data_IF_219062164094
#
_entry.id   IF_219062164094
#
_cell.length_a   1.000
_cell.length_b   1.000
_cell.length_c   1.000
_cell.angle_alpha   90.00
_cell.angle_beta   90.00
_cell.angle_gamma   90.00
#
_symmetry.space_group_name_H-M   'P 1'
#
loop_
_entity.id
_entity.type
_entity.pdbx_description
1 polymer ?
#
# COMPACT_ATOMS: atom_id res chain seq x y z
N UNK A 1 -2.14 -41.62 13.31
CA UNK A 1 -0.75 -41.33 13.75
C UNK A 1 -0.29 -40.76 12.42
N UNK A 2 0.36 -39.51 12.24
CA UNK A 2 1.17 -38.81 11.46
C UNK A 2 0.68 -38.72 10.05
N UNK A 3 0.42 -37.28 9.73
CA UNK A 3 0.65 -36.39 8.30
C UNK A 3 1.86 -37.08 7.51
N UNK A 4 1.41 -36.83 6.12
CA UNK A 4 2.76 -35.84 5.66
C UNK A 4 2.10 -35.27 4.06
N UNK A 5 1.69 -34.16 4.07
CA UNK A 5 1.27 -33.23 2.95
C UNK A 5 2.66 -33.50 2.01
N UNK A 6 2.54 -33.77 0.64
CA UNK A 6 3.33 -33.37 -0.22
C UNK A 6 2.69 -32.19 -1.04
N UNK A 7 3.16 -31.14 -0.48
CA UNK A 7 2.77 -30.03 -1.78
C UNK A 7 3.61 -29.55 -2.93
N UNK A 8 3.42 -30.18 -3.74
CA UNK A 8 4.27 -29.87 -5.00
C UNK A 8 4.61 -28.01 -5.12
N UNK A 9 5.76 -27.76 -5.27
CA UNK A 9 6.48 -26.35 -5.33
C UNK A 9 6.29 -26.62 -7.26
N UNK A 10 5.28 -25.91 -7.27
CA UNK A 10 4.86 -25.45 -8.91
C UNK A 10 6.01 -24.13 -9.82
N UNK A 11 7.14 -24.25 -10.14
CA UNK A 11 7.86 -23.92 -10.58
C UNK A 11 7.53 -23.41 -12.19
N UNK A 12 7.19 -22.76 -11.69
CA UNK A 12 6.08 -21.59 -13.19
C UNK A 12 7.01 -21.18 -14.05
N UNK A 13 8.13 -21.70 -15.01
CA UNK A 13 8.61 -20.90 -15.83
C UNK A 13 7.64 -20.31 -16.37
N UNK A 14 7.31 -19.01 -16.73
CA UNK A 14 6.66 -17.88 -17.81
C UNK A 14 7.69 -17.74 -18.57
N UNK A 15 8.18 -18.71 -19.56
CA UNK A 15 9.27 -17.82 -20.58
C UNK A 15 8.73 -16.83 -21.30
N UNK A 16 9.02 -15.85 -21.34
CA UNK A 16 8.79 -14.23 -22.47
C UNK A 16 10.11 -14.49 -23.08
N UNK A 17 10.02 -14.91 -24.73
CA UNK A 17 11.18 -14.87 -25.26
C UNK A 17 11.73 -13.41 -25.28
N UNK A 18 12.65 -12.94 -24.56
CA UNK A 18 13.55 -12.26 -24.95
C UNK A 18 14.37 -12.47 -26.63
N UNK A 19 14.97 -11.46 -26.85
CA UNK A 19 15.48 -11.87 -28.03
C UNK A 19 16.77 -11.85 -27.36
N UNK A 20 17.82 -12.99 -27.19
CA UNK A 20 18.70 -13.85 -27.05
C UNK A 20 19.83 -13.11 -27.64
N UNK A 21 20.76 -12.51 -25.79
CA UNK A 21 22.04 -12.84 -26.30
C UNK A 21 22.80 -12.65 -24.85
N UNK A 22 23.42 -13.77 -24.70
CA UNK A 22 24.50 -13.35 -23.40
C UNK A 22 24.63 -13.31 -21.97
N UNK A 23 25.25 -14.01 -20.94
CA UNK A 23 25.64 -15.04 -20.74
C UNK A 23 25.31 -15.98 -18.88
N UNK A 24 24.42 -16.25 -18.82
CA UNK A 24 24.00 -16.59 -17.35
C UNK A 24 25.34 -17.30 -16.53
N UNK A 25 25.36 -16.58 -16.09
CA UNK A 25 26.78 -17.40 -14.80
C UNK A 25 26.08 -17.29 -13.31
N UNK A 26 25.49 -18.76 -13.05
CA UNK A 26 25.12 -19.10 -12.36
C UNK A 26 25.88 -18.85 -11.22
N UNK A 27 26.29 -18.46 -10.40
CA UNK A 27 26.76 -18.60 -8.72
C UNK A 27 26.24 -19.42 -7.72
N UNK A 28 26.52 -20.22 -7.07
CA UNK A 28 26.08 -20.98 -6.02
C UNK A 28 25.76 -20.16 -4.90
N UNK A 29 24.52 -20.22 -3.90
CA UNK A 29 24.03 -20.13 -2.46
C UNK A 29 25.79 -20.62 -1.81
N UNK A 30 25.93 -19.41 -0.51
CA UNK A 30 26.81 -20.32 0.38
C UNK A 30 26.29 -18.88 1.35
N UNK A 31 25.45 -19.56 2.59
CA UNK A 31 24.39 -19.79 4.10
C UNK A 31 26.08 -19.88 4.69
N UNK A 32 26.60 -19.35 5.62
CA UNK A 32 27.50 -19.12 6.87
C UNK A 32 26.32 -17.95 8.39
N UNK A 33 26.27 -19.07 9.24
CA UNK A 33 25.72 -18.45 10.55
C UNK A 33 27.09 -17.77 10.89
N UNK A 34 27.40 -16.56 11.47
CA UNK A 34 27.15 -16.64 13.40
C UNK A 34 26.79 -15.27 14.06
N UNK A 35 26.67 -14.98 15.14
CA UNK A 35 26.05 -14.73 16.26
C UNK A 35 27.16 -13.73 17.00
N UNK A 36 27.11 -12.63 17.57
CA UNK A 36 27.83 -11.81 18.93
C UNK A 36 27.16 -10.41 19.05
N UNK A 37 26.96 -9.95 19.81
CA UNK A 37 26.47 -8.72 20.42
C UNK A 37 28.04 -8.48 21.42
N UNK A 38 28.50 -7.22 21.49
CA UNK A 38 28.55 -7.26 23.21
C UNK A 38 27.86 -5.61 23.84
N UNK A 39 27.47 -5.31 25.09
CA UNK A 39 27.07 -4.78 25.90
C UNK A 39 28.50 -3.95 26.82
N UNK A 40 28.00 -3.36 26.95
CA UNK A 40 28.65 -2.44 28.82
C UNK A 40 28.73 -0.81 27.94
N UNK A 41 27.58 0.22 28.51
CA UNK A 41 27.42 0.70 30.24
C UNK A 41 28.74 1.32 30.81
N UNK A 42 28.41 2.54 31.08
CA UNK A 42 28.98 3.34 32.08
C UNK A 42 28.42 4.70 32.71
N UNK A 43 26.95 4.00 33.94
CA UNK A 43 26.68 5.02 34.43
C UNK A 43 27.05 6.34 35.07
N UNK A 44 27.46 7.68 35.59
CA UNK A 44 27.16 8.62 36.78
C UNK A 44 26.34 9.64 36.40
N UNK A 45 24.96 9.92 37.18
CA UNK A 45 24.39 9.69 38.94
C UNK A 45 24.90 11.17 39.84
N UNK A 46 23.44 11.06 40.21
CA UNK A 46 23.17 12.46 41.29
C UNK A 46 22.20 13.09 41.43
N UNK A 47 21.01 12.50 41.24
CA UNK A 47 20.25 12.77 42.56
C UNK A 47 19.97 14.17 43.10
N UNK A 48 18.53 14.51 43.56
CA UNK A 48 17.24 13.47 43.74
C UNK A 48 16.14 14.64 44.29
N UNK A 49 14.87 13.82 44.46
CA UNK A 49 13.62 14.45 45.99
C UNK A 49 12.63 14.91 45.55
N UNK A 50 11.51 14.23 45.60
CA UNK A 50 10.84 14.07 46.09
C UNK A 50 9.18 15.10 46.25
N UNK A 51 8.46 14.68 46.98
CA UNK A 51 6.97 14.61 46.58
C UNK A 51 5.51 15.43 47.45
N UNK A 52 4.69 15.96 45.89
CA UNK A 52 3.38 15.12 47.10
C UNK A 52 2.00 15.76 46.70
N UNK A 53 1.18 15.25 46.73
CA UNK A 53 -0.43 15.27 46.54
C UNK A 53 -0.74 16.34 46.55
N UNK A 54 -1.76 17.40 45.44
CA UNK A 54 -2.83 18.15 46.31
C UNK A 54 -4.16 17.54 45.39
N UNK A 55 -5.07 16.83 46.17
CA UNK A 55 -6.27 17.65 46.71
C UNK A 55 -7.39 17.75 45.47
N UNK A 56 -8.65 16.86 45.78
CA UNK A 56 -10.15 16.98 45.68
C UNK A 56 -10.41 18.64 45.77
N UNK A 57 -10.87 19.13 45.02
CA UNK A 57 -11.72 20.54 45.23
C UNK A 57 -13.59 20.08 45.10
N UNK A 58 -13.88 19.77 46.79
CA UNK A 58 -14.95 20.49 46.77
C UNK A 58 -15.48 21.21 48.04
N UNK A 59 -16.68 21.58 47.00
CA UNK A 59 -17.39 23.43 48.05
C UNK A 59 -18.38 22.74 48.06
N UNK A 60 -19.08 22.90 49.53
CA UNK A 60 -21.00 23.03 49.75
C UNK A 60 -20.94 24.37 50.13
N UNK A 61 -22.33 24.16 50.07
CA UNK A 61 -23.23 25.58 51.00
C UNK A 61 -24.05 26.14 49.34
N UNK A 62 -25.61 26.27 50.40
CA UNK A 62 -26.34 26.04 50.79
C UNK A 62 -27.62 26.67 50.91
N UNK A 63 -28.73 25.86 51.07
CA UNK A 63 -30.12 26.79 51.70
C UNK A 63 -31.12 27.88 50.90
N UNK A 64 -32.26 27.48 50.53
CA UNK A 64 -32.96 28.33 50.23
C UNK A 64 -34.25 28.35 49.66
N UNK A 65 -35.56 27.75 50.24
CA UNK A 65 -37.21 27.83 49.69
C UNK A 65 -36.98 29.01 49.16
N UNK A 66 -38.00 29.34 48.19
CA UNK A 66 -39.66 29.01 48.32
C UNK A 66 -40.12 30.27 46.97
N UNK A 67 -41.48 29.70 46.55
CA UNK A 67 -42.21 30.37 45.79
C UNK A 67 -42.10 30.77 43.85
N UNK A 68 -43.33 30.61 43.63
CA UNK A 68 -44.40 30.45 43.40
C UNK A 68 -45.15 30.02 41.98
N UNK A 69 -46.47 29.29 41.95
CA UNK A 69 -46.87 29.07 40.86
C UNK A 69 -47.31 30.28 39.43
N UNK A 70 -47.18 29.82 38.27
CA UNK A 70 -47.80 30.40 37.36
C UNK A 70 -47.78 29.40 36.51
N UNK A 71 -49.41 29.17 36.22
CA UNK A 71 -50.01 28.23 35.49
C UNK A 71 -50.31 28.91 34.15
N UNK A 72 -49.85 28.85 33.27
CA UNK A 72 -50.14 28.64 31.70
C UNK A 72 -50.30 27.53 31.04
N UNK A 73 -51.43 26.83 30.37
CA UNK A 73 -51.73 26.09 30.12
C UNK A 73 -51.01 26.46 28.66
N UNK A 74 -50.18 26.06 28.02
CA UNK A 74 -49.83 26.24 26.89
C UNK A 74 -50.32 25.08 26.44
N UNK A 75 -51.44 25.72 25.19
CA UNK A 75 -51.93 24.80 24.54
C UNK A 75 -51.56 24.21 23.44
N UNK A 76 -51.59 22.90 23.32
CA UNK A 76 -51.47 21.87 22.37
C UNK A 76 -52.26 21.99 21.18
N UNK A 77 -51.38 23.04 20.49
CA UNK A 77 -51.12 22.97 18.67
C UNK A 77 -50.48 22.09 18.39
N UNK A 78 -51.54 21.37 17.82
CA UNK A 78 -51.44 19.98 16.90
C UNK A 78 -50.59 20.28 15.48
N UNK A 79 -49.32 20.54 15.90
CA UNK A 79 -48.00 21.06 14.55
C UNK A 79 -47.89 19.54 14.38
N UNK A 80 -48.09 19.27 13.00
CA UNK A 80 -47.65 18.02 12.40
C UNK A 80 -45.96 17.75 12.54
N UNK A 81 -45.20 17.26 13.38
CA UNK A 81 -44.32 17.43 13.27
C UNK A 81 -43.98 16.70 11.70
N UNK A 82 -43.35 17.58 11.16
CA UNK A 82 -42.66 17.59 9.85
C UNK A 82 -41.16 16.67 11.02
N UNK A 83 -41.24 15.60 10.49
CA UNK A 83 -39.46 14.68 10.89
C UNK A 83 -38.95 15.44 9.92
N UNK A 84 -38.36 16.51 10.53
CA UNK A 84 -36.66 17.09 9.71
C UNK A 84 -35.83 15.56 9.70
N UNK A 85 -36.09 14.85 8.75
CA UNK A 85 -35.92 14.04 8.88
C UNK A 85 -33.68 14.43 8.89
N UNK A 86 -33.17 14.39 10.17
CA UNK A 86 -31.81 14.51 10.56
C UNK A 86 -31.24 13.08 9.25
N UNK A 87 -30.46 13.65 8.83
CA UNK A 87 -29.29 12.97 7.80
C UNK A 87 -28.78 12.03 8.56
N UNK A 88 -29.56 10.41 7.93
CA UNK A 88 -28.57 9.31 8.93
C UNK A 88 -27.62 9.06 8.94
N UNK A 89 -26.53 8.71 10.05
CA UNK A 89 -25.00 8.87 10.40
C UNK A 89 -24.34 8.07 9.18
N UNK A 90 -23.68 8.41 8.54
CA UNK A 90 -23.00 7.78 7.70
C UNK A 90 -22.19 6.64 8.73
N UNK A 91 -22.66 5.43 8.52
CA UNK A 91 -22.44 4.15 9.52
C UNK A 91 -21.10 3.66 8.48
N UNK A 92 -19.97 4.02 9.42
CA UNK A 92 -18.58 3.97 8.96
C UNK A 92 -18.51 2.27 9.30
N UNK A 93 -18.57 1.19 8.84
CA UNK A 93 -18.38 -0.16 8.87
C UNK A 93 -16.86 -0.04 8.72
N UNK A 94 -16.23 -1.15 10.09
CA UNK A 94 -15.22 -1.29 9.99
C UNK A 94 -14.90 -2.55 8.76
N UNK A 95 -13.58 -2.91 8.60
CA UNK A 95 -12.84 -3.78 7.56
C UNK A 95 -13.91 -4.95 7.70
N UNK A 96 -14.56 -5.59 7.02
CA UNK A 96 -15.00 -7.01 6.24
C UNK A 96 -14.27 -7.75 6.05
N UNK A 97 -13.47 -8.67 7.21
CA UNK A 97 -12.90 -9.70 6.61
C UNK A 97 -13.30 -10.81 5.31
N UNK A 98 -12.44 -10.99 4.71
CA UNK A 98 -12.75 -11.42 2.90
C UNK A 98 -11.58 -12.04 2.75
N UNK A 99 -12.01 -13.96 2.80
CA UNK A 99 -10.32 -14.68 2.30
C UNK A 99 -10.01 -14.56 1.02
N UNK A 100 -10.59 -13.48 0.31
CA UNK A 100 -10.63 -13.91 -1.01
C UNK A 100 -10.83 -12.58 -2.01
N UNK A 101 -10.51 -12.39 -3.04
CA UNK A 101 -11.20 -11.00 -4.01
C UNK A 101 -12.77 -11.18 -4.25
N UNK A 102 -13.25 -10.39 -4.81
CA UNK A 102 -15.30 -10.66 -4.90
C UNK A 102 -14.63 -10.76 -6.60
N UNK A 103 -15.69 -11.93 -7.20
CA UNK A 103 -15.81 -12.19 -8.42
C UNK A 103 -15.31 -10.81 -9.53
N UNK A 104 -14.40 -10.42 -10.47
CA UNK A 104 -14.20 -10.26 -11.29
C UNK A 104 -13.57 -8.52 -10.81
N UNK A 105 -12.64 -8.65 -9.53
CA UNK A 105 -11.76 -7.64 -9.01
C UNK A 105 -10.86 -8.23 -9.01
N UNK A 106 -10.37 -9.38 -9.11
CA UNK A 106 -9.04 -9.53 -9.49
C UNK A 106 -7.83 -9.02 -10.35
N UNK A 107 -7.02 -9.05 -10.22
CA UNK A 107 -5.66 -8.50 -10.32
C UNK A 107 -5.39 -9.06 -12.13
N UNK A 108 -5.81 -8.99 -13.25
CA UNK A 108 -5.35 -9.67 -14.37
C UNK A 108 -3.68 -8.65 -15.05
N UNK A 109 -2.98 -9.58 -14.90
CA UNK A 109 -1.26 -9.04 -15.25
C UNK A 109 -1.83 -8.82 -16.67
N UNK A 110 -2.37 -9.08 -17.53
CA UNK A 110 -2.32 -9.09 -19.25
C UNK A 110 -3.06 -7.56 -19.27
N UNK A 111 -3.99 -7.28 -18.71
CA UNK A 111 -5.08 -5.46 -18.71
C UNK A 111 -3.73 -4.67 -18.30
N UNK A 112 -3.22 -4.61 -17.54
CA UNK A 112 -2.16 -4.07 -16.69
C UNK A 112 -0.83 -3.77 -17.70
N UNK A 113 -0.69 -5.02 -18.04
CA UNK A 113 0.33 -4.69 -19.03
C UNK A 113 -0.56 -4.27 -20.23
N UNK A 114 -1.05 -4.42 -20.81
CA UNK A 114 -1.62 -3.62 -22.30
C UNK A 114 -1.45 -2.20 -21.90
N UNK A 115 -2.31 -1.80 -20.65
CA UNK A 115 -2.42 -0.12 -20.29
C UNK A 115 -1.45 0.50 -20.56
N UNK A 116 -0.46 -0.07 -19.51
CA UNK A 116 1.09 0.44 -19.26
C UNK A 116 1.90 0.50 -20.29
N UNK A 117 1.64 -0.41 -21.86
CA UNK A 117 2.43 -0.60 -22.47
C UNK A 117 1.75 0.72 -23.77
N UNK A 118 0.42 0.54 -23.77
CA UNK A 118 -0.02 2.00 -24.68
C UNK A 118 0.37 3.40 -23.56
N UNK A 119 0.55 3.50 -22.11
CA UNK A 119 0.75 4.39 -21.59
C UNK A 119 2.28 5.32 -21.76
N UNK A 120 3.21 3.85 -22.18
CA UNK A 120 4.57 4.27 -22.34
C UNK A 120 5.17 4.59 -24.03
N UNK A 121 4.33 4.05 -24.88
CA UNK A 121 4.26 4.62 -25.68
C UNK A 121 4.23 5.88 -26.25
N UNK A 122 3.15 6.35 -25.32
CA UNK A 122 2.34 7.46 -25.85
C UNK A 122 3.59 8.14 -24.98
N UNK A 123 4.26 8.14 -23.94
CA UNK A 123 4.97 9.09 -22.95
C UNK A 123 6.48 9.04 -23.30
N UNK A 124 7.05 8.19 -24.04
CA UNK A 124 8.19 8.21 -23.88
C UNK A 124 8.69 8.27 -25.73
N UNK A 125 8.33 7.59 -26.35
CA UNK A 125 8.31 7.65 -27.80
C UNK A 125 9.03 8.94 -28.10
N UNK A 126 8.91 10.02 -27.55
CA UNK A 126 9.57 11.62 -28.21
C UNK A 126 10.31 11.89 -27.53
N UNK A 127 10.96 11.30 -26.57
CA UNK A 127 11.61 12.11 -25.01
C UNK A 127 13.04 11.35 -25.30
N UNK A 128 14.17 12.19 -25.71
CA UNK A 128 15.22 12.15 -25.09
C UNK A 128 15.49 12.22 -23.98
N UNK A 129 16.72 11.52 -23.73
CA UNK A 129 17.29 10.97 -22.60
C UNK A 129 18.13 12.57 -21.67
N UNK A 130 18.12 12.85 -20.50
CA UNK A 130 18.88 13.65 -19.52
C UNK A 130 18.83 13.61 -18.19
N UNK A 131 19.73 13.43 -17.89
CA UNK A 131 20.22 12.93 -16.39
C UNK A 131 19.58 13.97 -15.53
N UNK A 132 19.62 15.32 -15.89
CA UNK A 132 19.09 16.15 -15.09
C UNK A 132 17.46 16.13 -14.20
N UNK A 133 17.16 15.71 -15.94
CA UNK A 133 15.29 15.34 -15.65
C UNK A 133 14.86 13.72 -15.46
N UNK A 134 15.86 13.16 -15.50
CA UNK A 134 15.53 11.45 -15.80
C UNK A 134 14.86 11.03 -14.34
N UNK A 135 15.29 11.75 -13.09
CA UNK A 135 14.48 10.95 -11.66
C UNK A 135 12.81 11.70 -11.58
N UNK A 136 12.65 12.98 -11.91
CA UNK A 136 11.70 13.46 -12.31
C UNK A 136 10.79 12.62 -13.08
N UNK A 137 10.93 12.61 -14.04
CA UNK A 137 10.37 11.81 -15.03
C UNK A 137 10.02 10.25 -14.55
N UNK A 138 11.44 9.21 -13.77
CA UNK A 138 11.18 8.31 -13.92
C UNK A 138 9.71 8.24 -12.19
N UNK A 139 9.59 9.03 -11.59
CA UNK A 139 8.65 9.39 -10.56
C UNK A 139 7.30 9.69 -10.78
N UNK A 140 7.54 10.47 -12.13
CA UNK A 140 6.02 10.65 -12.92
C UNK A 140 5.39 9.43 -13.34
N UNK A 141 6.42 8.69 -14.00
CA UNK A 141 6.33 7.43 -14.51
C UNK A 141 5.65 6.49 -13.89
N UNK A 142 6.43 6.35 -12.30
CA UNK A 142 5.68 5.18 -11.43
C UNK A 142 4.36 6.21 -10.79
N UNK A 143 3.80 7.04 -10.55
CA UNK A 143 2.58 7.70 -10.12
C UNK A 143 1.57 7.40 -11.05
N UNK A 144 1.98 7.66 -12.21
CA UNK A 144 0.92 7.52 -13.60
C UNK A 144 0.66 6.02 -13.49
N UNK A 145 1.49 5.19 -13.92
CA UNK A 145 1.80 3.65 -13.73
C UNK A 145 0.65 3.20 -12.77
N UNK A 146 1.06 3.92 -11.19
CA UNK A 146 -0.01 2.97 -10.10
C UNK A 146 -1.41 3.41 -9.97
N UNK A 147 -1.32 5.12 -10.46
CA UNK A 147 -2.78 5.30 -10.82
C UNK A 147 -3.68 4.49 -12.03
N UNK A 148 -3.16 4.37 -13.04
CA UNK A 148 -3.16 3.17 -14.36
C UNK A 148 -3.91 2.36 -13.71
N UNK A 149 -2.96 1.26 -12.80
CA UNK A 149 -3.20 -0.07 -12.12
C UNK A 149 -4.10 -0.09 -11.26
N UNK A 150 -4.58 1.15 -10.07
CA UNK A 150 -5.55 1.22 -9.55
C UNK A 150 -7.02 1.41 -10.38
N UNK A 151 -7.18 1.94 -11.42
CA UNK A 151 -8.15 1.96 -12.34
C UNK A 151 -8.89 1.16 -12.79
N UNK A 152 -7.92 -0.05 -13.01
CA UNK A 152 -8.10 -1.24 -13.05
C UNK A 152 -9.15 -2.26 -11.89
N UNK A 153 -10.09 -1.49 -11.34
CA UNK A 153 -10.92 -2.19 -10.44
C UNK A 153 -10.79 -2.85 -9.27
N UNK A 154 -9.26 -2.84 -8.92
CA UNK A 154 -8.81 -4.09 -7.66
C UNK A 154 -8.72 -2.99 -6.39
N UNK A 155 -9.88 -3.05 -5.57
CA UNK A 155 -9.94 -2.03 -4.63
C UNK A 155 -9.45 -3.32 -3.31
N UNK A 156 -9.27 -4.46 -3.15
CA UNK A 156 -8.15 -4.71 -2.14
C UNK A 156 -7.11 -5.02 -2.44
N UNK A 157 -6.49 -4.75 -3.37
CA UNK A 157 -4.82 -5.08 -3.58
C UNK A 157 -4.31 -3.72 -3.25
N UNK A 158 -3.01 -3.98 -2.68
CA UNK A 158 -1.94 -3.28 -2.69
C UNK A 158 -0.87 -3.07 -3.56
N UNK A 159 -1.04 -2.00 -4.25
CA UNK A 159 -0.24 -1.95 -5.40
C UNK A 159 1.08 -1.11 -5.19
N UNK A 160 1.99 -2.06 -6.16
CA UNK A 160 3.68 -1.55 -5.88
C UNK A 160 3.97 -1.25 -6.76
N UNK A 161 4.49 0.00 -7.76
CA UNK A 161 4.90 -0.27 -8.99
C UNK A 161 6.36 0.55 -9.21
N UNK A 162 7.35 -0.33 -9.62
CA UNK A 162 8.83 -0.30 -9.48
C UNK A 162 9.37 0.16 -11.04
N UNK A 163 9.76 1.53 -11.17
CA UNK A 163 10.15 1.76 -12.71
C UNK A 163 11.67 1.96 -12.58
N UNK A 164 12.43 1.67 -13.69
CA UNK A 164 13.95 1.75 -14.04
C UNK A 164 13.98 2.62 -15.32
N UNK A 165 14.41 3.61 -15.15
CA UNK A 165 15.09 4.25 -16.28
C UNK A 165 16.12 4.82 -16.65
N UNK A 166 16.76 4.61 -17.86
CA UNK A 166 17.93 4.91 -17.69
C UNK A 166 18.66 5.01 -19.92
N UNK A 167 19.90 5.16 -19.86
CA UNK A 167 20.19 6.05 -21.35
C UNK A 167 20.77 4.57 -22.06
N UNK A 168 19.92 4.87 -22.90
CA UNK A 168 20.38 3.61 -24.19
C UNK A 168 21.76 3.58 -25.30
N UNK A 169 23.25 3.30 -24.27
CA UNK A 169 24.43 3.68 -24.59
C UNK A 169 24.97 2.33 -24.44
N UNK A 170 24.55 1.14 -24.96
CA UNK A 170 25.27 -0.50 -25.47
C UNK A 170 25.90 -0.58 -23.96
N UNK A 171 24.78 -0.06 -22.95
CA UNK A 171 25.03 -1.20 -21.58
C UNK A 171 24.44 -2.30 -21.43
N UNK A 172 24.14 -3.29 -20.65
CA UNK A 172 23.72 -4.08 -20.39
C UNK A 172 22.94 -3.80 -18.60
N UNK A 173 21.35 -3.71 -18.85
CA UNK A 173 20.86 -4.58 -17.86
C UNK A 173 19.66 -5.57 -17.37
N UNK A 174 19.51 -6.35 -16.48
CA UNK A 174 18.66 -7.20 -15.93
C UNK A 174 18.10 -6.69 -14.51
N UNK A 175 16.90 -6.97 -14.84
CA UNK A 175 16.10 -6.73 -13.57
C UNK A 175 15.29 -8.12 -12.94
N UNK A 176 15.64 -8.27 -11.74
CA UNK A 176 14.99 -9.73 -11.16
C UNK A 176 14.19 -9.25 -10.03
N UNK A 177 13.17 -10.18 -9.61
CA UNK A 177 12.63 -9.59 -8.74
C UNK A 177 11.84 -11.49 -7.59
N UNK A 178 12.06 -10.98 -6.39
CA UNK A 178 11.87 -12.47 -6.04
C UNK A 178 10.84 -12.25 -4.88
N UNK A 179 9.52 -12.49 -4.47
CA UNK A 179 8.60 -12.56 -3.98
C UNK A 179 8.05 -13.53 -3.06
N UNK A 180 7.74 -13.76 -2.06
CA UNK A 180 6.89 -14.53 -1.42
C UNK A 180 5.28 -14.02 -0.82
N UNK A 181 4.22 -15.18 -1.69
CA UNK A 181 3.12 -14.22 -1.97
C UNK A 181 2.49 -15.51 -2.03
N UNK A 182 0.91 -15.23 -1.96
CA UNK A 182 -0.13 -15.96 -2.26
C UNK A 182 -0.40 -16.32 -4.20
N UNK A 183 0.09 -17.40 -5.02
CA UNK A 183 0.36 -17.62 -6.37
C UNK A 183 -1.15 -17.66 -6.92
N UNK A 184 -2.69 -17.67 -6.13
CA UNK A 184 -3.33 -17.84 -6.25
C UNK A 184 -4.82 -16.34 -6.53
N UNK A 185 -3.73 -15.58 -5.99
CA UNK A 185 -4.41 -13.69 -5.36
C UNK A 185 -3.11 -12.69 -5.90
N UNK A 186 -1.96 -12.99 -5.52
CA UNK A 186 -1.15 -11.91 -5.98
C UNK A 186 -0.39 -12.25 -7.10
N UNK A 187 -0.17 -11.34 -7.93
CA UNK A 187 0.37 -11.08 -9.36
C UNK A 187 1.20 -9.72 -9.49
N UNK A 188 1.88 -9.55 -10.84
CA UNK A 188 2.87 -9.28 -11.13
C UNK A 188 2.85 -9.16 -12.90
N UNK A 189 3.07 -7.98 -13.69
CA UNK A 189 3.33 -7.36 -14.74
C UNK A 189 4.44 -7.05 -14.79
N UNK A 190 5.33 -6.82 -15.51
CA UNK A 190 6.23 -6.05 -16.67
C UNK A 190 6.77 -5.92 -17.92
N UNK A 191 6.62 -4.63 -18.00
CA UNK A 191 6.58 -4.00 -19.44
C UNK A 191 8.13 -3.22 -19.30
N UNK A 192 8.90 -3.33 -20.72
CA UNK A 192 10.26 -2.91 -21.20
C UNK A 192 9.53 -2.22 -22.70
N UNK A 193 9.99 -0.97 -22.50
CA UNK A 193 9.94 0.31 -23.51
C UNK A 193 11.08 0.63 -23.67
N UNK A 194 11.29 0.93 -25.17
CA UNK A 194 13.50 1.36 -25.91
C UNK A 194 13.28 2.41 -26.72
N UNK A 195 13.64 3.16 -26.80
CA UNK A 195 13.36 4.24 -27.75
C UNK A 195 15.44 4.32 -28.13
N UNK A 196 15.41 4.80 -29.04
CA UNK A 196 16.55 5.45 -29.40
C UNK A 196 18.03 6.02 -28.22
N UNK A 197 17.45 6.72 -27.04
CA UNK A 197 18.14 7.27 -26.48
C UNK A 197 18.19 6.90 -24.64
N UNK A 198 16.40 6.41 -24.70
CA UNK A 198 16.58 5.98 -23.33
C UNK A 198 15.97 4.98 -23.52
N UNK A 199 15.87 4.05 -22.05
CA UNK A 199 14.74 2.34 -21.81
C UNK A 199 14.35 2.75 -20.55
N UNK A 200 13.06 2.09 -20.74
CA UNK A 200 12.74 2.22 -19.05
C UNK A 200 11.72 0.58 -19.04
N UNK A 201 11.89 0.20 -17.80
CA UNK A 201 11.50 -1.24 -17.44
C UNK A 201 10.27 -0.94 -15.80
N UNK A 202 9.18 -0.91 -16.40
CA UNK A 202 8.32 -0.78 -15.47
C UNK A 202 7.68 -2.36 -14.90
N UNK A 203 7.69 -2.46 -13.78
CA UNK A 203 7.29 -3.50 -12.83
C UNK A 203 5.97 -3.30 -11.88
N UNK A 204 4.77 -3.93 -12.23
CA UNK A 204 3.89 -3.58 -11.20
C UNK A 204 3.48 -4.75 -10.46
N UNK A 205 3.52 -4.73 -9.13
CA UNK A 205 3.00 -5.85 -8.18
C UNK A 205 1.83 -5.11 -7.68
N UNK A 206 0.93 -6.60 -7.96
CA UNK A 206 -0.30 -6.58 -6.97
C UNK A 206 -0.28 -7.82 -5.65
N UNK A 207 -0.79 -7.10 -4.89
CA UNK A 207 -0.96 -7.86 -3.29
C UNK A 207 -2.06 -8.22 -2.69
N UNK A 208 -2.62 -8.86 -3.16
CA UNK A 208 -4.10 -8.73 -2.12
C UNK A 208 -3.74 -8.87 -0.36
N UNK A 209 -4.65 -7.49 -0.56
CA UNK A 209 -4.64 -6.77 1.28
C UNK A 209 -6.04 -7.36 1.63
N UNK A 210 -6.24 -8.04 3.16
CA UNK A 210 -7.48 -8.46 3.73
C UNK A 210 -7.68 -6.86 4.49
#
# INVERSE_FOLDING_TARGET
>A
MATTGSHPAVKLKKTIQFPQEVVNVRRPSNCLSQNSQPESSSTLGVEAAGPNMARRRSTKYGGGTLLTAAHAFRRMTRNSIAQEQLPKPVVKYENTYKLGPDEGTEFFPSKAKNEIEVFLEQHMRDVTYDPSTAAQLTQTIADKVKNLTKELNCPRYKVVSTVVVGECKNQGLETASRCLWDDGKDNFATVCHKNKTIFAVVTVFAVYFE
#
